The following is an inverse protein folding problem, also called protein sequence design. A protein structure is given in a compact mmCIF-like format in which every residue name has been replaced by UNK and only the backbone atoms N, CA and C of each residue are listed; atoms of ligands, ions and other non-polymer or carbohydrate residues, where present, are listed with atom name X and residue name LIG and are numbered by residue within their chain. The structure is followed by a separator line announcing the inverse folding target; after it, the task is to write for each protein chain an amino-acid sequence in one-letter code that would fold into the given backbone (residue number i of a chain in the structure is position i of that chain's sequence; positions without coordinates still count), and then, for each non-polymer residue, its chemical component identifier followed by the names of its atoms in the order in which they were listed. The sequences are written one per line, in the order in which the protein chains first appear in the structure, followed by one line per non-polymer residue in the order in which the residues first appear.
data_IF_784144112163
#
_entry.id   IF_784144112163
#
_cell.length_a   1.000
_cell.length_b   1.000
_cell.length_c   1.000
_cell.angle_alpha   90.00
_cell.angle_beta   90.00
_cell.angle_gamma   90.00
#
_symmetry.space_group_name_H-M   'P 1'
#
loop_
_entity.id
_entity.type
_entity.pdbx_description
1 polymer ?
#
# COMPACT_ATOMS: atom_id res chain seq x y z
N UNK A 1 -18.43 6.24 -29.87
CA UNK A 1 -17.59 5.50 -29.10
C UNK A 1 -17.43 3.79 -29.05
N UNK A 2 -16.49 3.05 -28.50
CA UNK A 2 -16.67 2.12 -28.61
C UNK A 2 -16.75 1.35 -27.12
N UNK A 3 -16.67 0.81 -26.66
CA UNK A 3 -17.01 0.12 -25.33
C UNK A 3 -15.90 -0.80 -25.01
N UNK A 4 -15.55 -0.89 -23.28
CA UNK A 4 -14.74 -1.98 -22.59
C UNK A 4 -15.90 -3.11 -22.73
N UNK A 5 -15.38 -3.98 -23.31
CA UNK A 5 -15.66 -5.59 -23.56
C UNK A 5 -16.32 -6.18 -22.19
N UNK A 6 -15.20 -6.73 -21.04
CA UNK A 6 -15.06 -7.63 -20.24
C UNK A 6 -13.45 -7.17 -19.35
N UNK A 7 -13.38 -8.05 -18.35
CA UNK A 7 -12.49 -7.16 -17.02
C UNK A 7 -10.92 -7.57 -17.76
N UNK A 8 -10.95 -8.17 -18.77
CA UNK A 8 -9.44 -8.49 -19.22
C UNK A 8 -9.17 -7.51 -20.46
N UNK A 9 -10.12 -6.59 -20.92
CA UNK A 9 -10.03 -5.40 -21.78
C UNK A 9 -10.52 -3.78 -21.09
N UNK A 10 -10.71 -4.14 -19.67
CA UNK A 10 -11.12 -2.73 -18.78
C UNK A 10 -10.12 -2.70 -18.48
N UNK A 11 -9.30 -1.30 -18.65
CA UNK A 11 -8.07 -0.60 -17.57
C UNK A 11 -8.71 -0.82 -16.27
N UNK A 12 -7.89 -1.01 -15.13
CA UNK A 12 -8.41 -0.63 -13.60
C UNK A 12 -8.39 1.17 -13.35
N UNK A 13 -7.44 1.82 -14.52
CA UNK A 13 -7.61 3.20 -13.81
C UNK A 13 -9.53 3.61 -14.37
N UNK A 14 -9.78 3.18 -15.30
CA UNK A 14 -11.24 3.50 -15.75
C UNK A 14 -12.37 2.36 -14.24
N UNK A 15 -12.28 1.94 -14.22
CA UNK A 15 -13.07 0.50 -13.08
C UNK A 15 -12.87 2.04 -11.81
N UNK A 16 -11.56 1.95 -11.40
CA UNK A 16 -11.25 3.40 -10.38
C UNK A 16 -12.14 4.68 -10.57
N UNK A 17 -12.59 5.39 -11.86
CA UNK A 17 -13.27 6.56 -12.17
C UNK A 17 -14.12 6.08 -11.79
N UNK A 18 -14.96 5.12 -12.43
CA UNK A 18 -16.77 4.63 -12.43
C UNK A 18 -17.02 4.71 -10.78
N UNK A 19 -16.13 3.91 -10.14
CA UNK A 19 -16.10 3.53 -8.63
C UNK A 19 -16.10 4.89 -7.77
N UNK A 20 -15.30 5.58 -8.07
CA UNK A 20 -14.86 6.69 -7.30
C UNK A 20 -15.92 8.61 -7.93
N UNK A 21 -16.50 8.25 -9.20
CA UNK A 21 -17.46 9.20 -9.61
C UNK A 21 -18.85 8.87 -9.71
N UNK A 22 -18.80 7.83 -9.86
CA UNK A 22 -20.21 7.41 -10.32
C UNK A 22 -21.18 7.24 -11.65
N UNK A 23 -19.31 7.61 -12.43
CA UNK A 23 -20.04 7.69 -13.79
C UNK A 23 -19.31 6.61 -14.89
N UNK A 24 -20.42 6.05 -15.55
CA UNK A 24 -20.59 4.88 -16.21
C UNK A 24 -20.39 5.02 -17.71
N UNK A 25 -19.88 6.30 -18.17
CA UNK A 25 -19.26 7.12 -19.29
C UNK A 25 -17.70 6.61 -19.57
N UNK A 26 -16.85 6.14 -18.27
CA UNK A 26 -15.73 6.18 -18.14
C UNK A 26 -15.67 5.03 -18.90
N UNK A 27 -16.68 4.00 -19.22
CA UNK A 27 -16.37 2.37 -20.29
C UNK A 27 -16.44 2.81 -21.23
N UNK A 28 -16.69 4.28 -22.20
CA UNK A 28 -16.59 4.52 -23.42
C UNK A 28 -14.81 4.51 -23.58
N UNK A 29 -13.85 4.20 -24.48
CA UNK A 29 -12.92 3.91 -24.70
C UNK A 29 -12.02 5.06 -24.95
N UNK A 30 -12.33 6.32 -25.56
CA UNK A 30 -11.89 7.31 -25.85
C UNK A 30 -12.53 8.71 -25.09
N UNK A 31 -13.46 8.67 -24.03
CA UNK A 31 -14.15 9.56 -23.29
C UNK A 31 -13.31 9.99 -22.26
N UNK A 32 -13.26 11.33 -22.00
CA UNK A 32 -12.11 12.40 -21.22
C UNK A 32 -13.33 12.80 -20.20
N UNK A 33 -13.09 13.25 -19.15
CA UNK A 33 -14.01 14.00 -18.61
C UNK A 33 -14.53 15.49 -19.54
N UNK A 34 -15.60 15.82 -18.91
CA UNK A 34 -16.12 16.93 -19.97
C UNK A 34 -16.20 16.76 -21.51
N UNK A 35 -16.22 15.64 -22.22
CA UNK A 35 -16.90 15.42 -23.33
C UNK A 35 -18.38 15.27 -23.72
N UNK A 36 -18.87 15.85 -24.12
CA UNK A 36 -19.94 15.62 -24.97
C UNK A 36 -20.73 14.11 -25.24
N UNK A 37 -21.51 13.85 -25.01
CA UNK A 37 -21.66 12.19 -25.28
C UNK A 37 -23.29 12.16 -25.86
N UNK A 38 -23.37 12.06 -27.04
CA UNK A 38 -25.11 12.20 -27.65
C UNK A 38 -25.01 11.02 -27.81
N UNK A 39 -26.50 10.64 -27.37
CA UNK A 39 -27.47 9.11 -27.85
C UNK A 39 -26.78 7.93 -26.65
N UNK A 40 -26.28 8.08 -25.99
CA UNK A 40 -25.91 6.99 -25.03
C UNK A 40 -26.31 6.56 -24.32
N UNK A 41 -27.27 5.73 -23.78
CA UNK A 41 -28.45 5.49 -23.16
C UNK A 41 -27.04 4.84 -21.34
N UNK A 42 -26.81 5.47 -20.50
CA UNK A 42 -26.26 5.56 -19.56
C UNK A 42 -27.19 4.41 -18.56
N UNK A 43 -27.88 3.99 -18.62
CA UNK A 43 -28.77 2.81 -17.79
C UNK A 43 -28.41 1.06 -18.41
N UNK A 44 -27.81 1.14 -19.69
CA UNK A 44 -27.27 0.05 -20.04
C UNK A 44 -25.76 0.16 -20.20
N UNK A 45 -25.03 1.43 -19.93
CA UNK A 45 -23.55 1.21 -19.75
C UNK A 45 -23.33 0.72 -18.34
N UNK A 46 -24.36 0.96 -17.18
CA UNK A 46 -24.26 0.90 -15.97
C UNK A 46 -24.96 -0.90 -15.91
N UNK A 47 -25.87 -1.06 -16.80
CA UNK A 47 -26.42 -2.97 -16.77
C UNK A 47 -24.57 -3.96 -17.35
N UNK A 48 -24.61 -2.99 -18.22
CA UNK A 48 -23.16 -3.96 -19.07
C UNK A 48 -21.98 -4.19 -18.05
N UNK A 49 -21.56 -2.54 -17.06
CA UNK A 49 -20.59 -2.55 -16.11
C UNK A 49 -20.55 -3.71 -15.04
N UNK A 50 -21.91 -3.94 -14.85
CA UNK A 50 -22.68 -4.41 -13.25
C UNK A 50 -22.21 -6.05 -14.21
N UNK A 51 -22.43 -6.73 -15.73
CA UNK A 51 -21.94 -7.89 -15.84
C UNK A 51 -20.42 -7.80 -16.11
N UNK A 52 -19.76 -6.93 -16.13
CA UNK A 52 -18.33 -7.22 -16.41
C UNK A 52 -17.90 -7.61 -14.45
N UNK A 53 -18.24 -6.63 -13.99
CA UNK A 53 -17.96 -6.85 -12.26
C UNK A 53 -18.27 -8.47 -11.90
N UNK A 54 -19.37 -8.47 -12.26
CA UNK A 54 -19.84 -10.09 -11.99
C UNK A 54 -19.21 -10.95 -12.51
N UNK A 55 -18.48 -11.52 -13.53
CA UNK A 55 -17.88 -12.21 -14.29
C UNK A 55 -16.41 -11.87 -13.35
N UNK A 56 -15.71 -10.70 -13.13
CA UNK A 56 -14.83 -10.40 -12.75
C UNK A 56 -14.50 -11.14 -11.32
N UNK A 57 -15.84 -10.73 -10.12
CA UNK A 57 -16.02 -11.73 -8.74
C UNK A 57 -16.28 -13.09 -8.81
N UNK A 58 -16.95 -13.14 -9.86
CA UNK A 58 -16.70 -15.12 -9.78
C UNK A 58 -15.32 -15.38 -10.59
N UNK A 59 -14.50 -14.79 -11.41
CA UNK A 59 -13.17 -14.99 -11.60
C UNK A 59 -12.59 -14.62 -10.30
N UNK A 60 -12.44 -14.40 -9.07
CA UNK A 60 -11.78 -13.74 -8.04
C UNK A 60 -12.07 -15.38 -7.25
N UNK A 61 -13.01 -15.88 -7.19
CA UNK A 61 -13.59 -16.60 -6.17
C UNK A 61 -14.02 -15.50 -4.95
N UNK A 62 -14.78 -15.86 -3.86
CA UNK A 62 -15.12 -15.36 -2.91
C UNK A 62 -13.80 -15.14 -2.06
N UNK A 63 -12.92 -14.05 -2.08
CA UNK A 63 -12.13 -13.60 -1.53
C UNK A 63 -12.86 -12.50 -0.41
N UNK A 64 -13.30 -13.07 0.35
CA UNK A 64 -13.06 -11.96 1.86
C UNK A 64 -11.99 -12.18 2.85
N UNK A 65 -10.96 -11.05 2.33
CA UNK A 65 -9.96 -10.93 3.03
C UNK A 65 -9.57 -9.48 3.68
N UNK A 66 -9.29 -8.98 4.78
CA UNK A 66 -8.98 -7.60 5.23
C UNK A 66 -7.54 -7.05 4.48
N UNK A 67 -7.99 -6.75 3.26
CA UNK A 67 -6.08 -6.21 2.94
C UNK A 67 -5.94 -4.87 3.43
N UNK A 68 -7.28 -4.50 4.24
CA UNK A 68 -6.33 -3.10 4.87
C UNK A 68 -5.61 -3.24 5.99
N UNK A 69 -5.78 -4.25 7.15
CA UNK A 69 -5.23 -4.53 7.83
C UNK A 69 -3.77 -5.26 7.57
N UNK A 70 -3.82 -5.92 6.78
CA UNK A 70 -2.49 -6.68 5.96
C UNK A 70 -1.48 -5.54 5.64
N UNK A 71 -2.19 -4.64 4.80
CA UNK A 71 -1.37 -3.77 4.00
C UNK A 71 -0.50 -2.85 5.10
N UNK A 72 -1.47 -2.59 6.58
CA UNK A 72 -1.34 -1.55 7.41
C UNK A 72 0.23 -2.58 8.48
N UNK A 73 -0.19 -3.73 8.26
CA UNK A 73 0.68 -4.72 8.94
C UNK A 73 2.21 -4.73 8.20
N UNK A 74 2.24 -4.70 7.00
CA UNK A 74 2.90 -4.86 5.60
C UNK A 74 3.97 -3.36 5.86
N UNK A 75 3.12 -1.85 5.83
CA UNK A 75 4.08 -0.22 6.24
C UNK A 75 4.99 -0.59 6.99
N UNK A 76 3.96 -1.22 8.63
CA UNK A 76 5.02 -1.53 9.39
C UNK A 76 6.35 -2.29 9.62
N UNK A 77 6.05 -3.01 8.81
CA UNK A 77 7.34 -3.96 8.67
C UNK A 77 8.51 -3.62 7.92
N UNK A 78 7.84 -2.76 6.94
CA UNK A 78 9.13 -2.23 5.65
C UNK A 78 9.49 -0.97 6.38
N UNK A 79 8.99 -0.23 7.06
CA UNK A 79 9.36 1.13 8.06
C UNK A 79 10.50 0.71 9.08
N UNK A 80 10.37 -0.30 9.79
CA UNK A 80 11.00 -0.47 10.97
C UNK A 80 12.90 -1.24 10.87
N UNK A 81 12.92 -1.66 9.41
CA UNK A 81 14.33 -2.14 8.40
C UNK A 81 14.91 -0.43 8.72
N UNK A 82 14.05 0.28 8.00
CA UNK A 82 14.67 2.08 7.37
C UNK A 82 15.31 2.48 8.74
N UNK A 83 14.48 2.66 9.81
CA UNK A 83 14.84 2.55 11.40
C UNK A 83 15.94 2.45 11.59
N UNK A 84 16.24 1.06 11.51
CA UNK A 84 17.09 0.55 12.22
C UNK A 84 18.71 0.68 11.64
N UNK A 85 18.27 0.93 10.02
CA UNK A 85 19.46 1.51 9.55
C UNK A 85 20.09 2.83 9.65
N UNK A 86 18.80 3.82 10.03
CA UNK A 86 18.85 5.09 10.28
C UNK A 86 20.03 5.06 11.86
N UNK A 87 19.61 4.58 12.93
CA UNK A 87 20.68 4.26 14.21
C UNK A 87 21.80 3.81 13.85
N UNK A 88 21.89 2.62 12.88
CA UNK A 88 23.20 2.14 12.64
C UNK A 88 24.20 3.89 12.29
N UNK A 89 23.82 4.32 11.13
CA UNK A 89 24.26 5.74 10.74
C UNK A 89 24.31 6.70 11.16
N UNK A 90 23.41 6.77 12.46
CA UNK A 90 23.80 7.91 13.62
C UNK A 90 24.84 7.30 14.51
N UNK A 91 24.69 5.99 14.89
CA UNK A 91 26.17 5.27 15.27
C UNK A 91 27.16 5.73 14.94
N UNK A 92 27.53 5.62 13.52
CA UNK A 92 28.64 6.18 12.54
C UNK A 92 28.98 7.37 12.88
N UNK A 93 27.59 7.95 12.97
CA UNK A 93 28.24 9.59 12.82
C UNK A 93 29.20 10.06 14.21
N UNK A 94 28.57 9.37 15.57
CA UNK A 94 28.74 9.65 17.01
C UNK A 94 30.17 9.10 16.80
N UNK A 95 30.55 7.91 16.39
CA UNK A 95 32.22 7.56 16.66
C UNK A 95 32.93 7.80 15.85
N UNK A 96 32.68 8.67 14.59
CA UNK A 96 33.24 9.78 13.95
C UNK A 96 33.76 10.77 14.24
N UNK A 97 32.39 11.14 15.28
CA UNK A 97 33.01 12.57 15.50
C UNK A 97 33.77 12.38 16.76
N UNK A 98 33.71 11.09 17.84
CA UNK A 98 34.94 10.44 18.87
C UNK A 98 35.83 10.60 18.47
N UNK A 99 36.42 10.42 16.79
CA UNK A 99 37.35 10.16 16.03
C UNK A 99 38.46 11.35 15.90
N UNK A 100 37.49 12.53 14.98
CA UNK A 100 37.37 14.37 15.05
C UNK A 100 38.30 14.66 15.60
N UNK A 101 37.54 14.41 17.26
CA UNK A 101 37.74 15.03 18.75
C UNK A 101 39.43 14.64 19.22
N UNK A 102 39.77 13.44 19.03
CA UNK A 102 41.05 13.13 19.67
C UNK A 102 42.19 13.41 17.77
N UNK A 103 41.55 13.84 16.56
CA UNK A 103 42.59 14.45 16.11
C UNK A 103 42.38 15.78 16.10
N UNK A 104 41.70 16.60 17.02
CA UNK A 104 41.61 18.25 17.14
C UNK A 104 41.53 19.04 16.21
N UNK A 105 40.91 18.04 15.06
CA UNK A 105 40.26 18.53 13.65
C UNK A 105 38.53 18.56 13.94
N UNK A 106 37.71 20.15 13.44
CA UNK A 106 36.24 20.03 13.22
C UNK A 106 35.89 20.04 12.56
N UNK A 107 34.98 18.90 12.45
CA UNK A 107 34.45 18.65 10.70
C UNK A 107 32.73 18.83 10.71
N UNK A 108 32.31 19.95 10.19
CA UNK A 108 30.89 20.13 10.32
C UNK A 108 30.08 19.19 9.43
N UNK A 109 29.27 17.89 9.37
CA UNK A 109 29.10 17.29 8.87
C UNK A 109 27.27 17.51 8.40
N UNK A 110 27.16 18.22 7.12
CA UNK A 110 25.86 18.46 6.59
C UNK A 110 25.39 16.90 6.04
N UNK A 111 25.87 15.84 6.15
CA UNK A 111 25.36 14.27 6.14
C UNK A 111 23.82 13.85 6.81
N UNK A 112 23.52 14.79 8.13
CA UNK A 112 22.07 14.02 8.86
C UNK A 112 21.05 14.43 7.59
N UNK A 113 21.43 16.27 7.52
CA UNK A 113 19.86 16.93 6.81
C UNK A 113 19.49 16.00 5.39
N UNK A 114 20.52 15.84 4.88
CA UNK A 114 20.29 15.03 3.45
C UNK A 114 19.31 13.75 3.87
N UNK A 115 20.07 13.09 5.07
CA UNK A 115 18.77 11.71 5.13
C UNK A 115 17.97 11.98 5.73
N UNK A 116 17.55 12.96 6.27
CA UNK A 116 16.59 13.04 7.12
C UNK A 116 15.36 13.74 5.95
N UNK A 117 15.78 14.13 4.93
CA UNK A 117 14.56 14.71 3.86
C UNK A 117 13.77 13.44 3.43
N UNK A 118 14.03 12.60 3.60
CA UNK A 118 13.29 11.30 3.05
C UNK A 118 12.69 10.23 4.44
N UNK A 119 12.85 11.05 5.67
CA UNK A 119 12.47 10.09 6.72
C UNK A 119 11.83 11.18 8.03
N UNK A 120 10.56 10.72 8.26
CA UNK A 120 9.55 11.63 8.51
C UNK A 120 9.34 11.30 10.11
N UNK A 121 10.84 11.90 10.53
CA UNK A 121 10.92 11.52 12.06
C UNK A 121 11.37 13.23 12.34
N UNK A 122 10.74 12.71 13.78
CA UNK A 122 11.16 14.41 14.62
C UNK A 122 13.17 14.10 14.88
N UNK A 123 13.63 15.59 14.21
CA UNK A 123 14.94 16.29 14.52
C UNK A 123 15.48 16.60 16.16
N UNK A 124 16.47 16.39 16.13
CA UNK A 124 16.98 17.00 17.21
C UNK A 124 18.95 16.94 16.80
N UNK A 125 19.11 17.99 17.30
CA UNK A 125 20.93 18.06 17.35
C UNK A 125 21.73 17.03 18.03
N UNK A 126 21.03 16.65 18.86
CA UNK A 126 21.42 15.58 20.02
C UNK A 126 21.87 14.26 19.24
N UNK A 127 22.58 13.60 18.96
CA UNK A 127 22.93 12.40 18.21
C UNK A 127 22.40 10.91 19.10
N UNK A 128 22.07 11.72 20.62
CA UNK A 128 21.77 9.99 21.57
C UNK A 128 20.22 10.22 21.45
N UNK A 129 20.20 11.67 22.00
CA UNK A 129 18.48 11.91 21.61
C UNK A 129 17.90 11.68 20.77
N UNK A 130 18.46 11.95 19.53
CA UNK A 130 18.14 11.32 17.90
C UNK A 130 17.78 9.94 18.23
N UNK A 131 18.78 9.46 18.72
CA UNK A 131 18.97 7.50 18.41
C UNK A 131 17.76 7.48 19.31
N UNK A 132 17.49 7.89 20.46
CA UNK A 132 16.09 7.85 21.13
C UNK A 132 14.97 7.94 20.60
N UNK A 133 14.25 8.92 19.81
CA UNK A 133 13.17 9.00 19.16
C UNK A 133 13.06 7.78 18.52
N UNK A 134 14.33 7.79 17.71
CA UNK A 134 14.05 6.53 16.75
C UNK A 134 13.68 5.23 16.68
N UNK A 135 14.30 4.85 17.95
CA UNK A 135 13.65 3.52 19.51
C UNK A 135 12.41 3.72 19.44
N UNK A 136 12.14 4.70 19.98
CA UNK A 136 10.50 5.35 20.52
C UNK A 136 9.56 5.07 19.44
N UNK A 137 10.13 5.36 17.99
CA UNK A 137 9.49 5.17 17.09
C UNK A 137 9.48 3.78 16.37
N UNK A 138 10.20 2.75 16.53
CA UNK A 138 10.51 1.30 16.44
C UNK A 138 9.37 0.55 17.15
N UNK A 139 9.01 0.97 18.59
CA UNK A 139 8.48 0.58 19.73
C UNK A 139 7.36 0.67 19.14
N UNK A 140 6.88 1.68 18.94
CA UNK A 140 5.16 2.51 18.59
C UNK A 140 4.92 1.90 17.05
N UNK A 141 5.95 1.03 15.97
CA UNK A 141 5.14 0.40 15.09
C UNK A 141 5.10 -1.35 15.64
N UNK A 142 6.29 -1.68 16.49
CA UNK A 142 5.93 -2.89 17.20
C UNK A 142 4.83 -2.99 18.00
N UNK A 143 4.70 -2.74 18.66
CA UNK A 143 3.26 -2.65 19.27
C UNK A 143 1.91 -2.33 18.21
N UNK A 144 1.77 -1.38 17.02
CA UNK A 144 1.25 -1.53 16.29
C UNK A 144 1.07 -2.75 15.33
N UNK A 145 1.91 -3.62 15.13
CA UNK A 145 2.31 -4.77 14.80
C UNK A 145 1.25 -5.57 15.25
N UNK A 146 1.85 -5.75 16.80
CA UNK A 146 1.17 -6.56 17.42
C UNK A 146 -0.64 -6.13 17.56
N UNK A 147 -0.65 -5.21 17.73
CA UNK A 147 -2.66 -4.76 18.32
C UNK A 147 -2.69 -4.86 16.63
N UNK A 148 -2.33 -4.86 15.25
CA UNK A 148 -3.38 -5.46 13.58
C UNK A 148 -3.11 -7.13 14.31
N UNK A 149 -2.19 -7.56 14.28
CA UNK A 149 -2.07 -9.16 13.97
C UNK A 149 -3.02 -10.15 15.51
N UNK A 150 -3.06 -9.25 16.70
CA UNK A 150 -4.52 -9.54 17.79
C UNK A 150 -5.79 -9.02 16.67
N UNK A 151 -5.68 -8.18 15.87
CA UNK A 151 -7.47 -7.78 15.04
C UNK A 151 -7.95 -8.89 13.87
N UNK A 152 -6.73 -8.92 13.36
CA UNK A 152 -6.73 -10.22 12.02
C UNK A 152 -6.74 -11.49 12.87
N UNK A 153 -6.37 -11.71 14.19
CA UNK A 153 -7.15 -13.24 14.31
C UNK A 153 -8.15 -13.58 15.38
N UNK A 154 -8.82 -12.02 15.20
CA UNK A 154 -10.36 -11.97 15.92
C UNK A 154 -11.79 -11.59 14.44
N UNK A 155 -10.84 -11.14 12.89
CA UNK A 155 -11.45 -10.77 12.15
C UNK A 155 -11.77 -11.92 11.56
N UNK A 156 -11.33 -13.42 11.40
CA UNK A 156 -11.99 -14.54 11.00
C UNK A 156 -13.42 -14.93 11.28
N UNK A 157 -14.16 -14.09 11.61
CA UNK A 157 -15.61 -14.44 12.08
C UNK A 157 -16.53 -13.75 11.69
N UNK A 158 -16.59 -12.06 10.90
CA UNK A 158 -16.97 -11.25 10.71
C UNK A 158 -17.09 -10.71 9.12
N UNK A 159 -18.06 -11.52 8.15
CA UNK A 159 -18.20 -10.83 7.04
C UNK A 159 -19.10 -9.62 7.08
N UNK A 160 -19.06 -8.51 7.45
CA UNK A 160 -19.30 -7.17 7.41
C UNK A 160 -18.51 -6.21 7.45
N UNK A 161 -17.25 -6.07 6.53
CA UNK A 161 -16.76 -4.55 5.83
C UNK A 161 -17.52 -4.09 5.23
N UNK A 162 -17.76 -2.43 5.68
CA UNK A 162 -18.20 -1.51 4.55
C UNK A 162 -17.41 -2.11 3.04
N UNK A 163 -17.78 -1.56 2.22
CA UNK A 163 -17.25 -1.72 0.67
C UNK A 163 -15.60 -0.94 0.75
N UNK A 164 -14.74 -1.50 0.98
CA UNK A 164 -13.22 -0.80 0.71
C UNK A 164 -13.80 0.11 -0.46
N UNK A 165 -12.88 1.31 -0.34
CA UNK A 165 -11.92 1.93 -1.32
C UNK A 165 -11.57 1.42 -2.48
N UNK A 166 -11.56 1.54 -3.44
CA UNK A 166 -11.13 1.16 -4.37
C UNK A 166 -9.20 1.34 -4.25
N UNK A 167 -9.36 2.26 -4.50
CA UNK A 167 -7.93 3.05 -4.00
C UNK A 167 -6.86 2.49 -2.14
N UNK A 168 -7.74 2.43 -1.69
CA UNK A 168 -7.38 1.46 -0.51
C UNK A 168 -6.84 0.03 -0.75
N UNK A 169 -7.86 -0.42 -1.63
CA UNK A 169 -7.29 -2.22 -1.52
C UNK A 169 -5.96 -1.90 -3.05
N UNK A 170 -5.23 -1.25 -3.85
CA UNK A 170 -4.92 -1.22 -4.74
C UNK A 170 -3.72 -1.31 -3.83
N UNK A 171 -3.45 0.60 -3.23
CA UNK A 171 -2.28 0.45 -2.46
C UNK A 171 -1.92 -0.63 -1.18
N UNK A 172 -3.07 -1.05 -0.57
CA UNK A 172 -2.40 -2.63 0.25
C UNK A 172 -2.37 -3.43 -0.37
N UNK A 173 -2.83 -4.11 -1.91
CA UNK A 173 -2.00 -4.94 -2.96
C UNK A 173 -0.55 -4.76 -3.37
N UNK A 174 -0.25 -3.59 -3.56
CA UNK A 174 0.77 -2.52 -3.65
C UNK A 174 1.91 -3.35 -2.33
N UNK A 175 1.06 -2.97 -1.60
CA UNK A 175 2.25 -2.50 -0.02
C UNK A 175 2.14 -4.34 0.57
N UNK A 176 1.41 -4.90 0.36
CA UNK A 176 1.58 -6.60 0.22
C UNK A 176 2.60 -7.52 -0.62
N UNK A 177 2.18 -7.10 -1.67
CA UNK A 177 3.62 -7.43 -3.15
C UNK A 177 4.73 -6.92 -2.81
N UNK A 178 4.97 -5.66 -2.54
CA UNK A 178 6.11 -4.99 -2.59
C UNK A 178 6.44 -4.39 -4.41
N UNK A 179 5.43 -4.19 -4.78
CA UNK A 179 5.24 -3.93 -6.42
C UNK A 179 4.39 -2.70 -6.80
N UNK A 180 4.59 -1.74 -7.30
CA UNK A 180 4.07 -0.85 -7.64
C UNK A 180 2.92 -1.30 -8.91
N UNK A 181 1.85 -0.53 -8.57
CA UNK A 181 0.94 -1.57 -9.87
C UNK A 181 0.53 0.18 -11.29
N UNK A 182 0.97 0.24 -12.13
CA UNK A 182 0.46 1.04 -13.15
C UNK A 182 -1.02 0.88 -13.81
N UNK A 183 -2.17 1.58 -13.12
CA UNK A 183 -3.37 1.72 -13.35
C UNK A 183 -3.55 1.57 -14.21
N UNK A 184 -2.90 2.47 -15.23
CA UNK A 184 -3.58 2.73 -16.74
C UNK A 184 -2.92 1.71 -17.63
N UNK A 185 -2.26 0.69 -17.44
CA UNK A 185 -1.73 -0.20 -18.19
C UNK A 185 -2.07 -1.79 -17.53
N UNK A 186 -2.64 -1.32 -16.12
CA UNK A 186 -3.43 -3.01 -15.71
C UNK A 186 -4.68 -3.26 -16.29
N UNK A 187 -5.35 -4.17 -16.65
CA UNK A 187 -6.55 -4.45 -16.97
C UNK A 187 -6.95 -4.82 -15.34
N UNK A 188 -8.45 -4.81 -15.12
CA UNK A 188 -9.01 -5.09 -14.26
C UNK A 188 -9.20 -6.52 -13.15
N UNK A 189 -8.91 -7.45 -14.67
CA UNK A 189 -8.70 -9.21 -14.59
C UNK A 189 -6.62 -9.18 -13.86
N UNK A 190 -6.11 -8.50 -14.37
CA UNK A 190 -4.70 -8.73 -14.35
C UNK A 190 -4.37 -8.20 -12.99
N UNK A 191 -5.44 -7.03 -12.81
CA UNK A 191 -5.67 -6.85 -11.17
C UNK A 191 -5.89 -7.59 -9.91
N UNK A 192 -6.73 -7.79 -10.45
CA UNK A 192 -7.57 -9.66 -9.41
C UNK A 192 -6.46 -10.64 -9.48
N UNK A 193 -6.14 -10.62 -10.70
CA UNK A 193 -4.53 -12.01 -10.47
C UNK A 193 -3.60 -11.18 -9.73
N UNK A 194 -3.04 -10.14 -9.28
CA UNK A 194 -2.22 -9.32 -8.29
C UNK A 194 -2.74 -9.97 -6.95
N UNK A 195 -4.13 -9.40 -6.61
CA UNK A 195 -4.79 -9.62 -5.39
C UNK A 195 -4.89 -11.31 -4.91
N UNK A 196 -5.06 -12.01 -6.07
CA UNK A 196 -4.83 -13.74 -5.70
C UNK A 196 -3.36 -13.87 -5.07
N UNK A 197 -2.51 -13.02 -5.48
CA UNK A 197 -0.77 -13.26 -5.40
C UNK A 197 -0.71 -12.91 -3.76
N UNK A 198 -0.98 -11.61 -3.88
CA UNK A 198 -1.13 -11.05 -2.29
C UNK A 198 -1.83 -11.67 -1.30
N UNK A 199 -2.59 -12.31 -1.42
CA UNK A 199 -3.84 -13.39 -0.52
C UNK A 199 -2.68 -14.79 -0.43
N UNK A 200 -1.98 -14.97 -1.11
CA UNK A 200 -1.12 -16.61 -1.22
C UNK A 200 0.21 -16.05 -0.41
N UNK A 201 0.72 -14.58 -0.38
CA UNK A 201 1.83 -14.42 0.09
C UNK A 201 0.92 -13.91 1.93
N UNK A 202 0.22 -13.47 2.22
CA UNK A 202 -0.20 -13.85 3.08
C UNK A 202 -0.39 -14.48 4.09
N UNK A 203 -1.14 -15.62 2.90
CA UNK A 203 -1.18 -17.00 3.83
C UNK A 203 -0.04 -17.79 4.37
N UNK A 204 1.16 -17.41 3.13
CA UNK A 204 2.16 -18.22 3.44
C UNK A 204 3.14 -18.02 4.87
N UNK A 205 2.81 -16.15 5.18
CA UNK A 205 3.68 -15.46 6.37
C UNK A 205 2.64 -15.88 7.45
N UNK A 206 1.57 -16.36 7.38
CA UNK A 206 0.58 -17.00 8.96
C UNK A 206 1.40 -17.97 9.26
N UNK A 207 1.47 -18.85 8.27
CA UNK A 207 1.96 -20.37 8.40
C UNK A 207 3.49 -20.13 9.01
N UNK A 208 4.09 -19.29 8.64
CA UNK A 208 5.49 -18.96 8.61
C UNK A 208 5.35 -18.98 10.49
N UNK A 209 4.46 -17.77 10.78
CA UNK A 209 4.56 -17.48 11.76
C UNK A 209 3.51 -18.50 13.12
N UNK A 210 3.07 -18.89 12.78
CA UNK A 210 2.48 -20.41 13.22
C UNK A 210 3.25 -22.06 13.08
N UNK A 211 4.27 -21.70 12.61
CA UNK A 211 5.68 -22.63 12.92
C UNK A 211 6.35 -22.08 14.25
N UNK A 212 6.64 -20.99 14.39
CA UNK A 212 7.52 -20.37 15.24
C UNK A 212 7.61 -20.44 16.50
N UNK A 213 5.99 -20.48 16.74
CA UNK A 213 5.36 -20.74 18.17
C UNK A 213 5.38 -21.98 18.76
#
# INVERSE_FOLDING_TARGET
MKIYRDSKDLPLSRYERIMTTGSYLFLLRDYQDGDEVNGIDEKKLEAHFKEIIQEYIVSLNNISIDFSNYGKLQACRLEIPILYTLIEFLNTIKRLNIQWDIVNESHKSDHLDKLFENIQIKRTYDIDEQIKIVYDRIEKFENDIASIEAKIKKTESKDNSEPTDINDIITNVELVLETNIDIEKISLYRFGVKVKQARKRIDEQIKIQNKRK
#
